data_IF_517406678100
#
_entry.id   IF_517406678100
#
_cell.length_a   1.000
_cell.length_b   1.000
_cell.length_c   1.000
_cell.angle_alpha   90.00
_cell.angle_beta   90.00
_cell.angle_gamma   90.00
#
_symmetry.space_group_name_H-M   'P 1'
#
loop_
_entity.id
_entity.type
_entity.pdbx_description
1 polymer ?
#
# COMPACT_ATOMS: atom_id res chain seq x y z
N UNK A 1 52.02 22.31 -30.92
CA UNK A 1 51.42 21.44 -30.06
C UNK A 1 50.21 22.34 -29.76
N UNK A 2 49.44 20.57 -29.30
CA UNK A 2 47.86 21.20 -28.22
C UNK A 2 47.31 22.53 -28.72
N UNK A 3 46.05 22.36 -28.94
CA UNK A 3 44.55 21.12 -28.12
C UNK A 3 43.21 21.70 -29.19
N UNK A 4 42.63 20.60 -29.28
CA UNK A 4 41.38 20.90 -29.69
C UNK A 4 40.28 20.68 -28.36
N UNK A 5 39.41 22.26 -28.44
CA UNK A 5 37.99 22.43 -27.55
C UNK A 5 37.42 20.99 -27.65
N UNK A 6 37.10 20.06 -26.73
CA UNK A 6 35.71 19.36 -26.65
C UNK A 6 34.73 19.77 -25.82
N UNK A 7 33.70 19.58 -26.60
CA UNK A 7 32.87 20.38 -26.40
C UNK A 7 32.04 19.16 -25.66
N UNK A 8 32.25 19.00 -24.30
CA UNK A 8 31.62 17.94 -23.37
C UNK A 8 29.69 18.30 -23.76
N UNK A 9 29.25 17.08 -24.42
CA UNK A 9 27.58 16.93 -24.19
C UNK A 9 27.44 16.99 -22.52
N UNK A 10 27.19 17.19 -21.89
CA UNK A 10 26.09 17.12 -20.40
C UNK A 10 25.19 16.76 -20.69
N UNK A 11 24.71 15.19 -20.88
CA UNK A 11 23.71 14.26 -20.36
C UNK A 11 23.06 14.22 -19.23
N UNK A 12 22.75 15.37 -18.15
CA UNK A 12 21.97 15.03 -17.31
C UNK A 12 20.63 14.30 -17.01
N UNK A 13 21.49 12.92 -17.25
CA UNK A 13 20.49 11.62 -16.45
C UNK A 13 19.46 12.10 -15.54
N UNK A 14 18.66 12.73 -15.72
CA UNK A 14 17.33 12.75 -14.88
C UNK A 14 17.17 11.33 -13.98
N UNK A 15 18.00 10.89 -12.95
CA UNK A 15 17.29 9.36 -12.28
C UNK A 15 16.45 9.82 -12.14
N UNK A 16 14.88 9.40 -12.36
CA UNK A 16 13.63 9.25 -12.33
C UNK A 16 14.00 8.29 -11.35
N UNK A 17 13.87 8.84 -9.91
CA UNK A 17 13.89 7.76 -8.92
C UNK A 17 12.39 6.90 -9.26
N UNK A 18 13.18 5.67 -9.58
CA UNK A 18 12.15 4.51 -10.08
C UNK A 18 11.30 4.17 -8.27
N UNK A 19 10.31 5.02 -8.05
CA UNK A 19 9.46 4.61 -7.11
C UNK A 19 8.99 3.02 -7.86
N UNK A 20 9.21 2.36 -7.19
CA UNK A 20 8.85 0.93 -7.11
C UNK A 20 7.01 0.58 -6.79
N UNK A 21 6.70 0.72 -7.73
CA UNK A 21 4.71 0.57 -8.01
C UNK A 21 4.24 -0.72 -7.41
N UNK A 22 3.48 -1.29 -6.86
CA UNK A 22 2.87 -2.00 -6.74
C UNK A 22 2.64 -3.21 -7.88
N UNK A 23 3.26 -4.51 -7.41
CA UNK A 23 2.77 -5.93 -8.12
C UNK A 23 1.67 -6.15 -8.01
N UNK A 24 1.07 -5.92 -10.03
CA UNK A 24 -0.35 -6.33 -10.28
C UNK A 24 -0.57 -7.52 -10.48
N UNK A 25 -1.78 -7.89 -10.48
CA UNK A 25 -2.15 -9.28 -10.89
C UNK A 25 -2.62 -9.03 -12.43
N UNK A 26 -3.19 -9.77 -12.95
CA UNK A 26 -3.54 -9.89 -14.19
C UNK A 26 -4.61 -8.80 -15.11
N UNK A 27 -5.47 -8.38 -14.82
CA UNK A 27 -6.31 -7.47 -14.54
C UNK A 27 -6.20 -6.38 -13.36
N UNK A 28 -5.16 -6.27 -12.57
CA UNK A 28 -5.27 -5.36 -11.11
C UNK A 28 -5.14 -3.91 -11.43
N UNK A 29 -4.74 -3.38 -12.39
CA UNK A 29 -4.99 -2.07 -12.48
C UNK A 29 -6.55 -1.78 -13.09
N UNK A 30 -6.76 -2.48 -13.63
CA UNK A 30 -8.95 -2.33 -14.13
C UNK A 30 -9.51 -2.25 -12.76
N UNK A 31 -9.41 -3.47 -12.11
CA UNK A 31 -10.15 -3.73 -11.43
C UNK A 31 -9.84 -2.75 -10.06
N UNK A 32 -8.72 -2.17 -9.36
CA UNK A 32 -7.98 -0.92 -8.70
C UNK A 32 -8.95 0.57 -9.20
N UNK A 33 -9.07 0.83 -10.19
CA UNK A 33 -9.46 1.82 -10.49
C UNK A 33 -11.31 1.23 -10.14
N UNK A 34 -11.88 0.52 -10.12
CA UNK A 34 -13.48 0.22 -9.99
C UNK A 34 -13.51 -0.06 -8.31
N UNK A 35 -12.44 -0.63 -7.33
CA UNK A 35 -12.70 -0.81 -6.17
C UNK A 35 -13.65 0.53 -5.39
N UNK A 36 -14.41 0.05 -4.67
CA UNK A 36 -15.29 1.14 -4.20
C UNK A 36 -15.76 1.17 -2.48
N UNK A 37 -15.33 -0.36 -2.23
CA UNK A 37 -15.38 -0.89 -1.02
C UNK A 37 -14.36 -2.18 -0.32
N UNK A 38 -13.69 -2.09 0.54
CA UNK A 38 -12.78 -2.78 0.83
C UNK A 38 -12.85 -3.07 2.24
N UNK A 39 -12.79 -4.29 2.83
CA UNK A 39 -12.69 -5.20 3.87
C UNK A 39 -11.02 -5.20 4.56
N UNK A 40 -10.79 -4.73 5.45
CA UNK A 40 -9.39 -4.80 5.82
C UNK A 40 -9.70 -5.67 6.95
N UNK A 41 -8.66 -6.50 6.64
CA UNK A 41 -8.41 -8.12 8.09
C UNK A 41 -7.47 -7.18 9.00
N UNK A 42 -8.20 -6.99 9.87
CA UNK A 42 -7.85 -6.39 11.45
C UNK A 42 -7.08 -7.82 11.84
N UNK A 43 -6.54 -7.95 12.86
CA UNK A 43 -5.77 -8.80 14.26
C UNK A 43 -7.11 -7.88 15.24
N UNK A 44 -7.27 -9.18 16.32
CA UNK A 44 -8.10 -8.60 17.40
C UNK A 44 -6.70 -7.64 17.87
N UNK A 45 -7.54 -6.37 18.37
CA UNK A 45 -6.67 -5.52 19.00
C UNK A 45 -5.64 -6.12 20.13
N UNK A 46 -5.85 -6.63 21.15
CA UNK A 46 -5.21 -7.21 21.93
C UNK A 46 -4.27 -8.14 21.53
N UNK A 47 -3.75 -8.54 20.01
CA UNK A 47 -3.13 -9.06 19.48
C UNK A 47 -1.70 -8.56 18.47
N UNK A 48 -2.41 -7.35 17.92
CA UNK A 48 -2.29 -6.68 16.95
C UNK A 48 -0.71 -5.38 17.35
N UNK A 49 -0.02 -5.84 17.20
CA UNK A 49 1.49 -4.79 17.64
C UNK A 49 1.06 -3.66 17.55
N UNK A 50 0.43 -2.82 16.28
CA UNK A 50 -0.01 -2.11 15.26
C UNK A 50 -1.79 -1.76 15.55
N UNK A 51 -2.94 -1.60 16.62
CA UNK A 51 -3.70 -1.49 16.54
C UNK A 51 -4.35 -0.51 16.16
N UNK A 52 -3.68 0.75 16.15
CA UNK A 52 -4.19 2.01 15.02
C UNK A 52 -4.05 1.87 13.43
N UNK A 53 -2.59 0.94 13.17
CA UNK A 53 -2.60 0.74 11.62
C UNK A 53 -3.72 0.52 10.75
N UNK A 54 -4.87 -0.07 11.39
CA UNK A 54 -6.37 -0.56 10.82
C UNK A 54 -7.20 0.68 10.54
N UNK A 55 -6.91 1.56 11.00
CA UNK A 55 -7.45 3.04 11.41
C UNK A 55 -6.99 4.22 10.42
N UNK A 56 -5.46 4.18 10.54
CA UNK A 56 -4.54 5.00 9.12
C UNK A 56 -5.19 4.39 8.06
N UNK A 57 -4.78 3.28 7.21
CA UNK A 57 -4.83 2.53 6.19
C UNK A 57 -6.34 2.85 5.99
N UNK A 58 -7.66 3.02 6.45
CA UNK A 58 -9.24 3.29 6.89
C UNK A 58 -9.15 4.88 5.95
N UNK A 59 -8.47 5.82 7.04
CA UNK A 59 -8.34 6.94 6.40
C UNK A 59 -7.67 6.96 5.39
N UNK A 60 -6.54 6.60 4.76
CA UNK A 60 -5.97 6.83 3.54
C UNK A 60 -6.51 6.05 2.40
N UNK A 61 -7.50 5.11 2.24
CA UNK A 61 -8.42 4.92 1.64
C UNK A 61 -9.53 5.46 1.39
N UNK A 62 -10.02 5.95 2.10
CA UNK A 62 -10.80 6.77 2.23
C UNK A 62 -10.42 8.41 1.34
N UNK A 63 -9.49 8.94 1.49
CA UNK A 63 -8.93 9.65 0.41
C UNK A 63 -9.16 9.63 -0.82
N UNK A 64 -9.30 8.49 -1.37
CA UNK A 64 -9.55 7.83 -2.80
C UNK A 64 -11.08 7.48 -3.18
N UNK A 65 -12.13 7.75 -2.25
CA UNK A 65 -12.90 7.44 -2.37
C UNK A 65 -13.26 6.16 -2.03
N UNK A 66 -12.48 4.91 -1.67
CA UNK A 66 -12.55 4.06 -1.05
C UNK A 66 -13.31 3.64 0.16
N UNK A 67 -14.16 3.25 0.62
CA UNK A 67 -14.42 3.14 1.92
C UNK A 67 -14.35 1.72 2.27
N UNK A 68 -14.08 1.42 3.71
CA UNK A 68 -13.63 0.19 4.14
C UNK A 68 -14.30 -0.25 5.59
N UNK A 69 -14.47 -1.37 6.27
CA UNK A 69 -14.58 -2.14 7.14
C UNK A 69 -13.29 -2.04 7.54
N UNK A 70 -13.00 -2.93 9.01
CA UNK A 70 -12.38 -3.60 9.43
C UNK A 70 -12.94 -5.50 9.94
N UNK A 71 -12.70 -6.18 9.52
CA UNK A 71 -13.30 -7.56 9.46
C UNK A 71 -11.69 -8.39 10.85
N UNK A 72 -12.59 -8.54 11.83
CA UNK A 72 -11.86 -9.69 12.77
C UNK A 72 -11.31 -11.08 11.99
N UNK A 73 -10.62 -11.40 11.93
CA UNK A 73 -9.23 -12.71 11.48
C UNK A 73 -10.43 -14.02 12.45
N UNK A 74 -10.27 -13.41 13.70
CA UNK A 74 -10.61 -14.99 14.59
C UNK A 74 -11.96 -14.84 14.24
N UNK A 75 -13.05 -13.77 14.12
CA UNK A 75 -14.54 -14.08 14.49
C UNK A 75 -15.03 -13.72 12.99
N UNK A 76 -14.17 -13.64 11.91
CA UNK A 76 -14.84 -12.83 10.48
C UNK A 76 -14.47 -13.71 9.65
N UNK A 77 -13.61 -14.87 9.21
CA UNK A 77 -12.90 -14.82 8.42
C UNK A 77 -14.04 -15.66 7.42
N UNK A 78 -14.99 -16.30 7.60
CA UNK A 78 -15.93 -16.61 6.28
C UNK A 78 -16.15 -15.26 5.35
N UNK A 79 -16.62 -14.25 5.88
CA UNK A 79 -17.24 -12.83 5.21
C UNK A 79 -15.79 -12.39 4.19
N UNK A 80 -14.83 -12.91 4.15
CA UNK A 80 -13.42 -12.82 3.40
C UNK A 80 -14.06 -13.75 2.00
N UNK A 81 -15.02 -14.08 2.39
CA UNK A 81 -15.31 -15.23 0.49
C UNK A 81 -16.89 -14.69 0.20
N UNK A 82 -17.50 -13.67 1.01
CA UNK A 82 -18.93 -13.00 0.68
C UNK A 82 -19.01 -11.87 -0.12
N UNK A 83 -19.95 -11.83 -0.68
CA UNK A 83 -19.93 -10.98 -1.74
C UNK A 83 -19.64 -9.43 -1.24
N UNK A 84 -20.06 -8.93 0.38
CA UNK A 84 -20.00 -7.68 0.45
C UNK A 84 -18.63 -7.50 0.58
N UNK A 85 -17.64 -8.20 0.91
CA UNK A 85 -15.97 -8.40 1.45
C UNK A 85 -15.51 -9.12 0.03
N UNK A 86 -16.23 -9.06 -1.32
CA UNK A 86 -15.62 -8.90 -2.59
C UNK A 86 -13.86 -8.34 -3.03
N UNK A 87 -13.23 -7.55 -2.31
CA UNK A 87 -12.17 -6.82 -2.36
C UNK A 87 -11.64 -7.20 -0.51
N UNK A 88 -10.45 -7.82 -0.50
CA UNK A 88 -9.77 -7.61 1.33
C UNK A 88 -8.99 -7.55 1.04
N UNK A 89 -8.37 -5.88 2.37
CA UNK A 89 -7.17 -6.10 2.40
C UNK A 89 -6.45 -6.73 3.24
N UNK A 90 -4.85 -7.42 3.06
CA UNK A 90 -4.39 -7.79 4.13
C UNK A 90 -3.35 -6.86 4.45
N UNK A 91 -2.69 -6.61 5.85
CA UNK A 91 -1.62 -5.97 6.14
C UNK A 91 -0.89 -6.99 7.35
N UNK A 92 0.67 -6.97 6.78
CA UNK A 92 1.35 -7.59 8.00
C UNK A 92 2.78 -6.14 8.39
N UNK A 93 3.40 -6.21 9.56
CA UNK A 93 4.15 -5.30 9.55
C UNK A 93 5.64 -6.11 10.58
N UNK A 94 6.23 -5.54 10.35
CA UNK A 94 7.89 -6.50 11.02
C UNK A 94 8.45 -5.14 11.93
N UNK A 95 8.03 -5.46 13.24
CA UNK A 95 8.39 -4.15 13.88
C UNK A 95 6.71 -3.10 14.69
N UNK A 96 7.25 -1.95 15.43
CA UNK A 96 5.83 -1.54 16.09
C UNK A 96 6.42 -0.04 16.38
N UNK A 97 4.83 0.74 15.83
CA UNK A 97 4.42 1.85 16.44
C UNK A 97 5.31 2.65 14.87
N UNK A 98 6.72 3.64 15.40
CA UNK A 98 7.32 4.08 14.43
C UNK A 98 8.41 3.42 14.07
N UNK A 99 8.84 2.36 14.54
CA UNK A 99 9.67 1.39 14.61
C UNK A 99 9.59 0.19 13.56
N UNK A 100 8.52 0.24 12.96
CA UNK A 100 7.91 -0.51 11.79
C UNK A 100 9.15 -0.64 10.31
N UNK A 101 10.00 -1.91 10.54
CA UNK A 101 10.77 -2.00 9.34
C UNK A 101 9.71 -1.82 7.84
N UNK A 102 8.88 -2.69 7.73
CA UNK A 102 8.01 -3.01 6.67
C UNK A 102 6.59 -3.13 6.75
N UNK A 103 5.83 -2.91 5.79
CA UNK A 103 4.31 -3.17 5.76
C UNK A 103 4.24 -4.02 4.22
N UNK A 104 3.75 -4.93 4.72
CA UNK A 104 3.22 -5.63 3.38
C UNK A 104 1.58 -5.47 3.30
N UNK A 105 1.15 -5.53 2.27
CA UNK A 105 -0.34 -5.13 1.68
C UNK A 105 -0.21 -6.16 0.40
N UNK A 106 -1.55 -6.99 0.68
CA UNK A 106 -2.29 -7.11 -0.27
C UNK A 106 -3.65 -7.05 -0.63
N UNK A 107 -4.32 -6.63 -1.26
CA UNK A 107 -5.58 -5.88 -2.05
C UNK A 107 -5.68 -7.71 -2.89
N UNK A 108 -7.24 -8.59 -2.55
CA UNK A 108 -7.61 -9.83 -3.16
C UNK A 108 -8.77 -9.77 -3.22
N UNK A 109 -9.37 -10.76 -4.47
CA UNK A 109 -10.54 -11.68 -3.80
C UNK A 109 -10.68 -12.60 -3.36
N UNK A 110 -11.86 -13.60 -3.38
CA UNK A 110 -11.08 -15.14 -2.97
C UNK A 110 -10.62 -15.84 -4.22
N UNK A 111 -10.65 -15.04 -5.17
CA UNK A 111 -10.42 -15.87 -6.63
C UNK A 111 -8.65 -15.42 -7.01
N UNK A 112 -8.24 -14.40 -6.64
CA UNK A 112 -6.97 -13.81 -7.10
C UNK A 112 -6.49 -12.85 -6.51
N UNK A 113 -5.48 -12.48 -6.61
CA UNK A 113 -4.35 -11.53 -5.85
C UNK A 113 -4.49 -10.10 -6.98
N UNK A 114 -5.07 -8.91 -6.74
CA UNK A 114 -5.51 -7.81 -7.41
C UNK A 114 -4.16 -6.56 -7.13
N UNK A 115 -3.20 -6.59 -5.64
CA UNK A 115 -2.50 -5.76 -5.80
C UNK A 115 -1.42 -5.77 -4.98
N UNK A 116 -0.88 -6.10 -4.42
CA UNK A 116 0.41 -5.98 -3.51
C UNK A 116 1.37 -5.21 -3.09
N UNK A 117 1.79 -4.95 -2.21
CA UNK A 117 3.14 -3.70 -1.94
C UNK A 117 3.82 -4.61 -0.68
N UNK A 118 5.01 -4.30 -0.47
CA UNK A 118 5.92 -4.34 0.19
C UNK A 118 7.01 -3.04 0.66
N UNK A 119 6.03 -2.22 1.77
CA UNK A 119 6.29 -0.77 1.86
C UNK A 119 7.77 -0.64 2.89
N UNK A 120 8.33 0.36 3.26
CA UNK A 120 9.85 0.85 4.55
C UNK A 120 9.35 1.98 4.80
N UNK A 121 8.32 1.97 5.42
CA UNK A 121 7.76 3.32 6.08
C UNK A 121 9.04 4.11 6.43
N UNK A 122 8.71 5.80 6.08
CA UNK A 122 9.76 6.49 6.69
C UNK A 122 8.87 7.45 7.34
N UNK A 123 8.73 7.10 9.05
CA UNK A 123 7.63 7.71 9.78
C UNK A 123 8.12 9.35 10.48
N UNK A 124 9.77 9.66 9.77
CA UNK A 124 10.17 10.42 10.68
C UNK A 124 10.04 12.16 10.06
N UNK A 125 10.04 11.43 8.60
CA UNK A 125 9.96 12.83 7.11
C UNK A 125 8.72 13.62 6.92
N UNK A 126 7.36 12.93 7.64
CA UNK A 126 6.21 13.52 7.39
C UNK A 126 4.96 13.28 8.24
N UNK A 127 5.37 12.68 8.99
CA UNK A 127 4.57 12.20 9.86
C UNK A 127 4.24 10.54 9.54
N UNK A 128 3.48 9.80 10.72
CA UNK A 128 3.06 8.90 10.60
C UNK A 128 1.67 8.40 9.63
N UNK A 129 0.60 9.21 9.49
CA UNK A 129 -0.74 9.04 8.51
C UNK A 129 -0.10 9.65 7.36
N UNK A 130 0.74 10.36 6.84
CA UNK A 130 1.38 10.97 6.12
C UNK A 130 2.10 9.70 5.27
N UNK A 131 2.80 9.29 5.36
CA UNK A 131 3.44 8.46 5.24
C UNK A 131 2.62 7.29 5.00
N UNK A 132 1.73 6.67 5.11
CA UNK A 132 0.71 5.94 4.97
C UNK A 132 -0.18 5.70 4.32
N UNK A 133 -0.60 7.16 3.86
CA UNK A 133 -1.37 7.59 2.82
C UNK A 133 -0.62 7.55 1.58
N UNK A 134 0.78 7.81 1.56
CA UNK A 134 1.53 7.56 0.46
C UNK A 134 2.16 6.40 0.12
N UNK A 135 1.85 5.18 1.17
CA UNK A 135 1.63 3.69 1.18
C UNK A 135 0.73 3.16 0.36
N UNK A 136 -0.46 3.72 0.65
CA UNK A 136 -1.88 3.25 -0.21
C UNK A 136 -1.85 4.15 -1.41
N UNK A 137 -1.71 5.07 -1.16
CA UNK A 137 -1.69 5.46 -3.10
C UNK A 137 -0.70 5.12 -3.65
N UNK A 138 0.55 4.73 -3.42
CA UNK A 138 1.43 3.30 -4.20
C UNK A 138 0.53 1.88 -4.15
N UNK A 139 0.29 1.53 -2.86
CA UNK A 139 -0.67 0.38 -3.78
C UNK A 139 -1.85 0.25 -4.41
N UNK A 140 -2.47 1.61 -4.62
CA UNK A 140 -3.44 2.03 -5.04
C UNK A 140 -3.39 2.05 -7.02
N UNK A 141 -2.00 2.22 -7.13
CA UNK A 141 -1.11 3.00 -8.30
C UNK A 141 -1.37 4.08 -8.76
N UNK A 142 -1.50 4.88 -7.82
CA UNK A 142 -2.08 6.44 -7.94
C UNK A 142 -0.67 6.94 -7.11
N UNK A 143 -0.52 7.87 -8.26
CA UNK A 143 1.07 8.97 -7.88
C UNK A 143 0.21 10.32 -7.20
#
# INVERSE_FOLDING_TARGET
MKLPLAFIFGSSMLLAACQSGPSLGANGSAELANIRHVCILARPAAKDPNPELKGEIAAALNKYGISSEAVDTDAGRQRLYESDCRYNLRYNTNGRGNSINYISLLIRTPEHSVASLRAYPNFTAGGRQAEIDRIIGQLLNKK
#
